data_IF_648804700729
#
_entry.id   IF_648804700729
#
_cell.length_a   1.000
_cell.length_b   1.000
_cell.length_c   1.000
_cell.angle_alpha   90.00
_cell.angle_beta   90.00
_cell.angle_gamma   90.00
#
_symmetry.space_group_name_H-M   'P 1'
#
loop_
_entity.id
_entity.type
_entity.pdbx_description
1 polymer ?
#
# COMPACT_ATOMS: atom_id res chain seq x y z
N UNK A 1 -19.67 -7.22 0.58
CA UNK A 1 -18.75 -6.56 0.61
C UNK A 1 -17.23 -8.14 0.70
N UNK A 2 -17.05 -8.25 -0.39
CA UNK A 2 -15.78 -9.46 -0.22
C UNK A 2 -14.55 -9.42 0.82
N UNK A 3 -14.27 -10.32 1.87
CA UNK A 3 -13.16 -9.83 2.39
C UNK A 3 -12.03 -10.98 2.30
N UNK A 4 -11.31 -10.96 2.71
CA UNK A 4 -9.82 -12.03 2.63
C UNK A 4 -8.88 -12.08 3.83
N UNK A 5 -8.65 -12.99 4.31
CA UNK A 5 -7.66 -13.20 5.56
C UNK A 5 -6.23 -13.84 5.04
N UNK A 6 -5.34 -12.73 5.44
CA UNK A 6 -3.78 -13.77 5.13
C UNK A 6 -2.94 -13.81 6.66
N UNK A 7 -2.48 -14.71 6.31
CA UNK A 7 -1.92 -15.24 7.18
C UNK A 7 -0.05 -15.22 7.71
N UNK A 8 0.35 -14.43 6.28
CA UNK A 8 1.70 -14.28 6.13
C UNK A 8 2.24 -14.94 4.42
N UNK A 9 1.59 -15.89 4.49
CA UNK A 9 1.98 -16.67 2.99
C UNK A 9 0.82 -16.64 1.84
N UNK A 10 0.21 -16.16 1.99
CA UNK A 10 -0.83 -15.62 0.76
C UNK A 10 -0.94 -14.12 0.17
N UNK A 11 -0.97 -14.18 -1.13
CA UNK A 11 -1.47 -12.94 -1.44
C UNK A 11 -2.52 -13.36 -2.77
N UNK A 12 -2.67 -11.75 -2.98
CA UNK A 12 -3.70 -11.80 -4.50
C UNK A 12 -3.14 -11.52 -5.39
N UNK A 13 -2.90 -11.89 -6.66
CA UNK A 13 -2.25 -11.29 -7.70
C UNK A 13 -3.37 -11.16 -9.03
N UNK A 14 -3.02 -9.94 -9.93
CA UNK A 14 -3.93 -9.40 -10.83
C UNK A 14 -2.91 -8.84 -12.09
N UNK A 15 -3.28 -9.25 -13.01
CA UNK A 15 -2.25 -8.54 -14.07
C UNK A 15 -3.27 -7.93 -15.13
N UNK A 16 -2.48 -6.55 -14.90
CA UNK A 16 -3.29 -5.54 -15.76
C UNK A 16 -2.36 -5.38 -16.49
N UNK A 17 -3.17 -5.56 -18.23
CA UNK A 17 -2.43 -4.73 -19.81
C UNK A 17 -2.92 -3.62 -20.07
N UNK A 18 -2.98 -2.82 -19.20
CA UNK A 18 -3.83 -1.25 -19.56
C UNK A 18 -2.77 -0.21 -19.09
N UNK A 19 -2.71 1.22 -19.97
CA UNK A 19 -1.57 1.82 -18.88
C UNK A 19 -2.53 2.69 -17.67
N UNK A 20 -1.76 2.88 -17.18
CA UNK A 20 -3.00 3.79 -15.71
C UNK A 20 -2.00 4.90 -15.62
N UNK A 21 -3.29 5.92 -16.67
CA UNK A 21 -2.82 7.79 -16.59
C UNK A 21 -3.85 7.96 -15.13
N UNK A 22 -2.92 8.09 -14.10
CA UNK A 22 -4.14 8.58 -12.96
C UNK A 22 -4.30 7.01 -12.09
N UNK A 23 -3.60 6.81 -11.17
CA UNK A 23 -4.26 5.53 -10.18
C UNK A 23 -4.91 6.27 -8.94
N UNK A 24 -5.99 5.50 -8.78
CA UNK A 24 -6.79 6.21 -7.49
C UNK A 24 -7.41 4.26 -7.18
N UNK A 25 -6.93 4.17 -5.80
CA UNK A 25 -7.51 2.77 -5.19
C UNK A 25 -7.53 3.04 -3.81
N UNK A 26 -8.89 2.53 -2.93
CA UNK A 26 -8.97 2.43 -1.95
C UNK A 26 -8.60 0.66 -1.68
N UNK A 27 -8.15 0.65 -0.06
CA UNK A 27 -7.99 -0.44 0.81
C UNK A 27 -8.60 -0.52 1.94
N UNK A 28 -9.20 -0.93 2.28
CA UNK A 28 -9.43 -1.73 3.84
C UNK A 28 -8.69 -2.50 4.49
N UNK A 29 -8.38 -2.55 5.69
CA UNK A 29 -7.19 -3.25 6.26
C UNK A 29 -7.45 -3.05 7.68
N UNK A 30 -7.34 -4.33 8.18
CA UNK A 30 -7.08 -4.69 9.50
C UNK A 30 -5.80 -5.60 10.32
N UNK A 31 -5.33 -5.10 11.09
CA UNK A 31 -3.90 -5.79 11.36
C UNK A 31 -3.52 -5.87 13.13
N UNK A 32 -3.03 -7.13 13.41
CA UNK A 32 -1.92 -6.96 14.49
C UNK A 32 -0.74 -6.64 14.80
N UNK A 33 -0.25 -7.10 13.08
CA UNK A 33 1.37 -7.08 12.30
C UNK A 33 1.60 -5.54 12.47
N UNK A 34 3.22 -5.53 13.00
CA UNK A 34 3.17 -4.16 12.58
C UNK A 34 4.23 -3.86 11.76
N UNK A 35 4.17 -5.01 11.01
CA UNK A 35 5.31 -4.99 9.59
C UNK A 35 4.14 -5.99 8.69
N UNK A 36 4.25 -5.41 7.57
CA UNK A 36 3.79 -6.15 6.40
C UNK A 36 3.14 -5.44 4.92
N UNK A 37 3.45 -5.91 3.68
CA UNK A 37 3.02 -5.04 2.48
C UNK A 37 1.59 -5.48 2.70
N UNK A 38 1.00 -4.31 2.07
CA UNK A 38 -0.19 -3.79 1.96
C UNK A 38 -1.42 -4.24 0.47
N UNK A 39 -0.57 -3.53 0.12
CA UNK A 39 -0.46 -3.18 -2.27
C UNK A 39 0.79 -2.91 -2.75
N UNK A 40 1.02 -3.78 -3.89
CA UNK A 40 2.15 -3.43 -4.42
C UNK A 40 1.52 -3.38 -6.07
N UNK A 41 2.15 -2.27 -6.66
CA UNK A 41 1.65 -2.03 -8.37
C UNK A 41 3.02 -1.76 -8.83
N UNK A 42 3.60 -2.56 -9.99
CA UNK A 42 4.83 -2.44 -10.52
C UNK A 42 5.64 -3.35 -11.49
N UNK A 43 6.33 -2.87 -12.48
CA UNK A 43 6.80 -3.93 -12.94
C UNK A 43 8.12 -4.06 -12.61
N UNK A 44 8.06 -3.65 -10.79
CA UNK A 44 9.09 -4.15 -10.40
C UNK A 44 10.87 -3.60 -10.17
N UNK A 45 11.09 -2.90 -11.05
CA UNK A 45 12.65 -2.57 -10.96
C UNK A 45 12.71 -0.62 -11.24
N UNK A 46 11.84 -0.17 -11.98
CA UNK A 46 11.97 1.20 -12.93
C UNK A 46 10.95 2.18 -12.39
N UNK A 47 9.55 1.12 -12.06
CA UNK A 47 8.32 1.78 -11.82
C UNK A 47 7.38 0.73 -10.94
N UNK A 48 7.14 1.39 -9.63
CA UNK A 48 6.88 0.98 -9.01
C UNK A 48 5.77 1.67 -7.66
N UNK A 49 4.64 1.02 -7.15
CA UNK A 49 4.38 1.52 -6.27
C UNK A 49 4.04 0.60 -4.99
N UNK A 50 4.29 0.95 -3.52
CA UNK A 50 4.31 -0.10 -2.44
C UNK A 50 3.33 0.55 -1.51
N UNK A 51 2.36 -0.19 -1.05
CA UNK A 51 1.56 0.45 0.32
C UNK A 51 2.16 -0.38 1.36
N UNK A 52 2.75 -0.29 2.56
CA UNK A 52 2.85 -1.11 3.84
C UNK A 52 2.52 -0.81 5.35
N UNK A 53 2.88 -1.19 6.14
CA UNK A 53 2.65 -1.33 7.54
C UNK A 53 4.28 -1.36 7.66
N UNK A 54 4.67 -0.45 8.93
CA UNK A 54 6.16 -0.88 9.20
C UNK A 54 6.07 -0.04 10.67
N UNK A 55 6.46 -0.70 11.89
CA UNK A 55 6.43 -0.08 13.09
C UNK A 55 5.23 0.30 13.85
N UNK A 56 3.71 -0.06 13.07
CA UNK A 56 2.85 0.42 13.47
C UNK A 56 2.12 1.65 12.28
N UNK A 57 3.16 2.13 11.68
CA UNK A 57 3.10 3.39 11.03
C UNK A 57 2.40 2.92 8.84
N UNK A 58 2.01 3.37 8.90
CA UNK A 58 1.96 3.48 7.23
C UNK A 58 3.30 3.69 6.51
N UNK A 59 3.54 3.29 5.42
CA UNK A 59 4.65 3.26 4.49
C UNK A 59 4.33 4.05 3.10
N UNK A 60 4.36 4.72 2.13
CA UNK A 60 3.54 4.49 0.77
C UNK A 60 5.61 4.62 0.25
N UNK A 61 5.98 4.10 -0.77
CA UNK A 61 7.19 4.08 -1.35
C UNK A 61 6.80 3.78 -2.81
N UNK A 62 7.20 5.22 -3.63
CA UNK A 62 7.09 5.14 -5.31
C UNK A 62 8.05 5.28 -5.88
N UNK A 63 8.52 4.53 -7.22
CA UNK A 63 9.44 4.92 -8.11
C UNK A 63 8.89 4.92 -9.89
N UNK A 64 9.31 6.05 -9.77
CA UNK A 64 8.78 6.15 -11.30
C UNK A 64 10.50 6.74 -12.67
N UNK A 65 10.69 5.95 -12.75
CA UNK A 65 12.10 6.12 -14.15
C UNK A 65 12.96 6.26 -13.05
N UNK A 66 13.89 7.38 -12.75
CA UNK A 66 14.99 7.61 -11.47
C UNK A 66 13.93 8.63 -10.45
N UNK A 67 13.16 9.13 -10.63
CA UNK A 67 12.25 9.90 -9.48
C UNK A 67 12.07 8.60 -8.20
N UNK A 68 12.02 8.82 -7.38
CA UNK A 68 11.54 8.24 -6.04
C UNK A 68 10.62 9.65 -5.02
N UNK A 69 9.75 8.52 -4.48
CA UNK A 69 9.28 9.27 -3.13
C UNK A 69 8.69 8.28 -2.17
N UNK A 70 9.22 8.82 -0.66
CA UNK A 70 8.79 7.77 0.18
C UNK A 70 8.13 8.49 1.97
N UNK A 71 7.54 8.14 1.67
CA UNK A 71 6.78 8.52 3.03
C UNK A 71 6.29 7.60 3.67
N UNK A 72 6.43 8.16 5.31
CA UNK A 72 6.11 7.49 6.27
C UNK A 72 4.96 8.34 6.98
N UNK A 73 3.59 7.69 7.82
CA UNK A 73 2.35 8.10 7.85
C UNK A 73 2.03 7.57 9.37
N UNK A 74 2.86 8.61 10.63
CA UNK A 74 2.24 7.50 11.95
C UNK A 74 2.41 8.94 12.43
N UNK A 75 0.78 9.43 12.90
CA UNK A 75 0.42 10.72 13.69
C UNK A 75 0.82 10.53 15.03
N UNK A 76 1.58 10.97 15.94
CA UNK A 76 1.31 10.99 17.15
C UNK A 76 0.37 10.28 18.05
N UNK A 77 0.59 9.29 18.89
CA UNK A 77 0.23 8.42 19.20
C UNK A 77 -1.02 7.52 18.32
N UNK A 78 -0.48 7.76 17.25
CA UNK A 78 -1.70 6.65 16.62
C UNK A 78 -0.98 5.60 15.97
N UNK A 79 -1.45 4.24 15.81
CA UNK A 79 -1.03 3.40 15.52
C UNK A 79 -1.63 2.37 14.61
N UNK A 80 -1.70 2.17 13.18
CA UNK A 80 -2.76 1.36 12.42
C UNK A 80 -2.34 -0.18 12.81
N UNK A 81 -2.08 -1.13 13.56
CA UNK A 81 -1.84 -2.61 13.91
C UNK A 81 -2.92 -2.63 15.18
N UNK A 82 -3.52 -1.75 15.33
CA UNK A 82 -4.54 -2.04 16.53
C UNK A 82 -5.50 -3.18 16.34
N UNK A 83 -5.82 -3.58 15.57
CA UNK A 83 -7.02 -4.38 15.02
C UNK A 83 -8.41 -4.11 14.62
N UNK A 84 -8.26 -2.41 14.56
CA UNK A 84 -9.45 -1.80 13.80
C UNK A 84 -9.22 -1.92 12.82
N UNK A 85 -10.31 -1.22 11.72
CA UNK A 85 -10.25 -1.22 10.50
C UNK A 85 -9.67 0.22 9.98
N UNK A 86 -8.83 0.19 8.97
CA UNK A 86 -8.37 1.40 8.30
C UNK A 86 -8.58 1.74 7.02
N UNK A 87 -9.13 2.72 6.65
CA UNK A 87 -9.43 3.13 4.95
C UNK A 87 -7.62 3.92 4.54
N UNK A 88 -7.19 3.40 3.58
CA UNK A 88 -6.21 3.83 2.93
C UNK A 88 -7.07 4.36 1.62
N UNK A 89 -6.49 5.54 1.37
CA UNK A 89 -6.64 5.88 -0.10
C UNK A 89 -5.69 6.89 -0.86
N UNK A 90 -5.19 6.09 -2.08
CA UNK A 90 -4.25 6.69 -2.81
C UNK A 90 -4.89 7.36 -3.70
N UNK A 91 -3.90 8.53 -4.47
CA UNK A 91 -4.37 8.68 -5.53
C UNK A 91 -2.94 9.75 -5.74
N UNK A 92 -3.03 8.95 -7.20
CA UNK A 92 -1.30 9.34 -8.20
C UNK A 92 -1.88 10.36 -8.99
N UNK A 93 -1.61 11.88 -9.26
CA UNK A 93 -1.16 12.67 -10.15
C UNK A 93 -0.32 12.09 -10.85
N UNK A 94 -0.34 12.46 -12.12
CA UNK A 94 1.11 12.82 -13.08
C UNK A 94 0.51 14.10 -13.46
N UNK A 95 1.54 15.05 -13.39
CA UNK A 95 1.42 16.32 -13.83
C UNK A 95 2.23 16.97 -14.92
#
# INVERSE_FOLDING_TARGET
MAEASFTGGEFLKYAFDGNTEGDSFVLHFKTKKPAGLLYHMGDGSSNYLNVGIVTGGITVTMRVGTGSLDMFIKPNRIRFDDNQWHKISVTRKVQ
#
